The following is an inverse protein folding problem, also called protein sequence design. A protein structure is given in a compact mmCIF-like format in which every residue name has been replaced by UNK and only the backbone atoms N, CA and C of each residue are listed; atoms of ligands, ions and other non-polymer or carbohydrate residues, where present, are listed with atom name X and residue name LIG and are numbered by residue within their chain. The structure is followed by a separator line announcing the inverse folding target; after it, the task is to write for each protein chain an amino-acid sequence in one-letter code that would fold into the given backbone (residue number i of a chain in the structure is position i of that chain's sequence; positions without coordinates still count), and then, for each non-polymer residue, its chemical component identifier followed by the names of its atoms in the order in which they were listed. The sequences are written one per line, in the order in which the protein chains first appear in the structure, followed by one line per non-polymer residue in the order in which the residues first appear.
data_IF_314758723249
#
_entry.id   IF_314758723249
#
_cell.length_a   1.000
_cell.length_b   1.000
_cell.length_c   1.000
_cell.angle_alpha   90.00
_cell.angle_beta   90.00
_cell.angle_gamma   90.00
#
_symmetry.space_group_name_H-M   'P 1'
#
loop_
_entity.id
_entity.type
_entity.pdbx_description
1 polymer ?
#
# COMPACT_ATOMS: atom_id res chain seq x y z
N UNK A 1 16.79 8.10 -8.27
CA UNK A 1 15.78 9.03 -7.77
C UNK A 1 15.07 9.04 -6.54
N UNK A 2 15.18 8.97 -5.36
CA UNK A 2 14.52 9.26 -3.80
C UNK A 2 14.35 10.87 -3.33
N UNK A 3 12.61 10.21 -2.88
CA UNK A 3 11.84 11.44 -2.57
C UNK A 3 11.63 11.10 -1.16
N UNK A 4 11.31 12.06 -0.77
CA UNK A 4 10.92 12.29 1.27
C UNK A 4 9.62 12.12 1.32
N UNK A 5 8.90 10.91 1.98
CA UNK A 5 7.46 10.16 1.89
C UNK A 5 6.73 11.30 2.37
N UNK A 6 6.83 12.35 2.87
CA UNK A 6 5.95 13.43 3.82
C UNK A 6 5.87 14.45 2.33
N UNK A 7 6.41 14.42 1.45
CA UNK A 7 6.02 15.34 0.27
C UNK A 7 5.23 14.56 -0.58
N UNK A 8 5.24 13.43 -0.87
CA UNK A 8 3.97 12.92 -1.66
C UNK A 8 4.48 11.52 -1.45
N UNK A 9 2.85 10.93 -2.44
CA UNK A 9 3.18 9.50 -1.97
C UNK A 9 3.43 9.07 -3.52
N UNK A 10 3.83 7.45 -3.57
CA UNK A 10 4.43 6.88 -5.29
C UNK A 10 3.81 7.51 -6.48
N UNK A 11 2.20 7.83 -6.26
CA UNK A 11 1.71 8.13 -7.65
C UNK A 11 2.16 9.52 -7.97
N UNK A 12 2.36 10.64 -6.98
CA UNK A 12 3.24 12.16 -7.12
C UNK A 12 4.18 11.92 -7.46
N UNK A 13 4.82 11.05 -6.71
CA UNK A 13 6.87 10.88 -7.39
C UNK A 13 6.92 10.31 -8.49
N UNK A 14 6.09 9.25 -9.13
CA UNK A 14 6.30 8.90 -10.21
C UNK A 14 5.71 9.73 -11.45
N UNK A 15 4.88 10.62 -11.25
CA UNK A 15 4.29 11.75 -12.11
C UNK A 15 5.79 12.88 -11.95
N UNK A 16 6.48 13.30 -10.77
CA UNK A 16 7.68 14.22 -10.76
C UNK A 16 8.55 13.61 -11.89
N UNK A 17 8.84 12.19 -11.62
CA UNK A 17 10.03 11.72 -12.08
C UNK A 17 9.87 11.41 -13.89
N UNK A 18 8.80 11.61 -14.14
CA UNK A 18 8.25 11.22 -15.61
C UNK A 18 8.12 12.99 -16.39
N UNK A 19 8.29 14.00 -15.28
CA UNK A 19 8.32 14.86 -15.53
C UNK A 19 9.68 15.27 -16.36
N UNK A 20 10.42 14.97 -15.27
CA UNK A 20 12.00 14.84 -15.29
C UNK A 20 12.65 14.29 -16.67
N UNK A 21 12.25 13.47 -16.66
CA UNK A 21 12.45 12.53 -17.73
C UNK A 21 12.51 12.98 -19.13
N UNK A 22 10.95 13.64 -19.34
CA UNK A 22 10.56 14.42 -20.14
C UNK A 22 11.52 15.18 -20.84
N UNK A 23 11.96 15.99 -19.72
CA UNK A 23 12.63 17.55 -19.91
C UNK A 23 14.26 16.74 -20.47
N UNK A 24 15.20 15.46 -19.54
CA UNK A 24 15.86 15.31 -20.15
C UNK A 24 15.83 14.73 -21.09
N UNK A 25 14.84 14.13 -21.75
CA UNK A 25 15.21 13.26 -23.20
C UNK A 25 14.77 14.20 -24.29
N UNK A 26 14.02 15.46 -23.91
CA UNK A 26 13.36 16.85 -24.43
C UNK A 26 14.82 17.59 -24.95
N UNK A 27 15.65 18.00 -24.19
CA UNK A 27 16.79 18.40 -24.14
C UNK A 27 17.95 17.66 -24.79
N UNK A 28 17.85 16.42 -24.46
CA UNK A 28 19.07 15.67 -25.29
C UNK A 28 19.16 15.05 -26.40
N UNK A 29 17.79 14.89 -26.35
CA UNK A 29 17.72 14.22 -27.76
C UNK A 29 16.52 15.13 -29.10
N UNK A 30 16.20 16.17 -28.61
CA UNK A 30 15.18 17.41 -29.26
C UNK A 30 14.47 16.36 -29.44
N UNK A 31 13.22 15.81 -28.64
CA UNK A 31 11.85 15.12 -28.81
C UNK A 31 10.66 16.01 -28.88
N UNK A 32 10.64 16.44 -30.29
CA UNK A 32 8.98 16.99 -29.61
C UNK A 32 7.77 16.44 -29.83
N UNK A 33 6.48 17.40 -29.54
CA UNK A 33 5.07 17.11 -29.46
C UNK A 33 4.56 15.73 -28.63
N UNK A 34 5.15 15.88 -27.59
CA UNK A 34 4.15 15.56 -26.37
C UNK A 34 4.81 16.34 -25.47
N UNK A 35 3.34 16.26 -24.22
CA UNK A 35 3.48 17.13 -23.02
C UNK A 35 3.27 16.51 -21.78
N UNK A 36 4.35 16.86 -20.87
CA UNK A 36 4.64 15.31 -19.58
C UNK A 36 3.77 16.42 -18.65
N UNK A 37 3.02 17.78 -18.68
CA UNK A 37 1.99 17.82 -18.39
C UNK A 37 0.77 17.90 -18.95
N UNK A 38 -0.63 16.93 -17.61
CA UNK A 38 -1.83 16.69 -17.89
C UNK A 38 -2.81 17.82 -18.22
N UNK A 39 -1.96 18.87 -18.67
CA UNK A 39 -3.22 20.54 -18.70
C UNK A 39 -3.77 20.49 -17.05
N UNK A 40 -3.40 20.15 -15.97
CA UNK A 40 -3.29 19.82 -14.69
C UNK A 40 -3.65 21.78 -13.97
N UNK A 41 -4.52 22.27 -13.38
CA UNK A 41 -4.06 23.57 -13.05
C UNK A 41 -3.20 23.02 -11.45
N UNK A 42 -2.45 24.52 -10.80
CA UNK A 42 -1.47 24.52 -9.92
C UNK A 42 -3.03 24.10 -8.46
N UNK A 43 -3.66 24.47 -8.44
CA UNK A 43 -4.45 23.92 -7.43
C UNK A 43 -5.42 22.80 -7.73
N UNK A 44 -5.56 22.21 -8.51
CA UNK A 44 -5.65 21.05 -8.71
C UNK A 44 -4.89 19.48 -8.35
N UNK A 45 -3.19 20.26 -8.34
CA UNK A 45 -1.93 19.49 -7.95
C UNK A 45 -1.75 19.73 -6.50
N UNK A 46 -2.21 21.18 -5.96
CA UNK A 46 -1.82 20.81 -4.68
C UNK A 46 -2.87 20.78 -3.79
N UNK A 47 -4.28 20.20 -4.19
CA UNK A 47 -5.50 19.90 -3.48
C UNK A 47 -5.26 18.86 -2.22
N UNK A 48 -5.85 19.66 -1.09
CA UNK A 48 -6.04 18.64 -0.50
C UNK A 48 -6.66 17.75 -0.23
N UNK A 49 -7.12 16.30 -0.52
CA UNK A 49 -7.83 15.53 -1.17
C UNK A 49 -8.39 14.55 0.23
N UNK A 50 -7.93 14.80 1.04
CA UNK A 50 -8.43 14.18 2.50
C UNK A 50 -9.51 15.08 3.01
N UNK A 51 -9.20 16.55 3.39
CA UNK A 51 -10.04 17.52 3.88
C UNK A 51 -10.78 17.38 2.36
N UNK A 52 -10.98 17.32 1.03
CA UNK A 52 -12.60 17.67 0.14
C UNK A 52 -13.32 16.12 0.34
N UNK A 53 -12.75 15.26 1.02
CA UNK A 53 -13.80 13.90 0.65
C UNK A 53 -14.10 13.48 2.72
N UNK A 54 -13.66 14.62 3.37
CA UNK A 54 -13.72 14.16 4.78
C UNK A 54 -15.18 14.35 5.32
N UNK A 55 -16.17 13.28 5.64
CA UNK A 55 -17.01 13.75 6.53
C UNK A 55 -17.09 13.34 7.98
N UNK A 56 -17.20 14.34 8.20
CA UNK A 56 -17.85 14.63 9.45
C UNK A 56 -19.14 13.24 10.41
N UNK A 57 -19.72 13.29 9.91
CA UNK A 57 -20.84 12.43 10.18
C UNK A 57 -20.21 10.79 10.47
N UNK A 58 -19.31 10.25 9.55
CA UNK A 58 -18.72 8.72 9.71
C UNK A 58 -17.89 8.50 10.91
N UNK A 59 -18.32 8.57 12.06
CA UNK A 59 -17.12 7.93 12.96
C UNK A 59 -16.95 6.35 12.72
N UNK A 60 -16.27 6.24 12.78
CA UNK A 60 -15.54 4.73 12.86
C UNK A 60 -14.63 4.62 14.16
N UNK A 61 -15.83 3.71 14.96
CA UNK A 61 -15.28 2.86 15.70
C UNK A 61 -13.88 1.78 15.46
N UNK A 62 -12.79 1.66 15.70
CA UNK A 62 -11.67 0.29 15.89
C UNK A 62 -12.20 0.05 16.49
N UNK A 63 -12.41 -1.63 15.94
CA UNK A 63 -12.57 -2.58 16.82
C UNK A 63 -10.84 -2.85 17.98
N UNK A 64 -11.17 -3.35 18.45
CA UNK A 64 -10.01 -4.03 19.82
C UNK A 64 -9.30 -5.26 19.08
N UNK A 65 -8.52 -4.71 18.47
CA UNK A 65 -7.33 -5.95 17.76
C UNK A 65 -6.29 -6.20 18.53
N UNK A 66 -6.34 -7.58 18.40
CA UNK A 66 -5.06 -8.29 19.22
C UNK A 66 -4.08 -8.01 18.83
N UNK A 67 -2.97 -7.80 19.66
CA UNK A 67 -1.58 -7.40 19.38
C UNK A 67 -0.50 -7.95 18.55
N UNK A 68 -0.57 -8.00 17.36
CA UNK A 68 0.60 -8.33 16.28
C UNK A 68 1.79 -9.18 16.48
N UNK A 69 2.03 -10.36 15.84
CA UNK A 69 3.09 -10.75 15.86
C UNK A 69 4.48 -9.80 15.52
N UNK A 70 5.40 -9.43 15.96
CA UNK A 70 6.44 -8.97 15.77
C UNK A 70 7.50 -9.33 15.00
N UNK A 71 8.02 -9.95 14.24
CA UNK A 71 8.83 -9.85 13.52
C UNK A 71 10.14 -9.35 14.09
N UNK A 72 11.47 -11.01 14.50
CA UNK A 72 12.31 -10.23 14.88
C UNK A 72 13.48 -10.16 14.26
N UNK A 73 14.55 -9.58 14.45
CA UNK A 73 15.88 -10.21 13.79
C UNK A 73 16.85 -9.51 14.31
N UNK A 74 18.14 -10.20 13.72
CA UNK A 74 19.48 -9.56 14.01
C UNK A 74 19.45 -7.66 13.44
N UNK A 75 19.62 -6.71 14.19
CA UNK A 75 20.14 -5.50 13.78
C UNK A 75 21.48 -5.33 13.16
N UNK A 76 21.66 -4.67 11.48
CA UNK A 76 22.61 -4.35 11.16
C UNK A 76 23.33 -3.11 12.53
N UNK A 77 24.67 -3.13 12.58
CA UNK A 77 25.49 -2.06 13.32
C UNK A 77 25.59 -1.04 12.37
N UNK A 78 25.95 0.08 12.98
CA UNK A 78 26.30 1.28 12.23
C UNK A 78 25.37 2.06 12.03
N UNK A 79 23.56 1.63 12.02
CA UNK A 79 22.70 2.59 11.61
C UNK A 79 22.07 2.20 10.15
N UNK A 80 23.40 1.29 9.83
CA UNK A 80 22.89 1.23 7.99
C UNK A 80 21.57 0.69 7.87
N UNK A 81 20.98 0.55 6.22
CA UNK A 81 19.60 -0.05 6.12
C UNK A 81 20.24 -0.84 5.46
N UNK A 82 19.67 -2.44 5.27
CA UNK A 82 20.39 -3.47 4.62
C UNK A 82 19.06 -3.38 3.54
N UNK A 83 19.45 -3.71 2.26
CA UNK A 83 18.40 -4.01 1.24
C UNK A 83 18.67 -5.27 0.53
N UNK A 84 17.78 -5.64 0.31
CA UNK A 84 17.78 -7.42 -0.21
C UNK A 84 16.83 -6.82 -1.66
N UNK A 85 17.28 -7.05 -2.73
CA UNK A 85 16.76 -7.29 -4.32
C UNK A 85 16.24 -8.25 -4.82
N UNK A 86 15.35 -8.63 -4.79
CA UNK A 86 15.03 -9.99 -5.83
C UNK A 86 14.54 -9.10 -7.21
N UNK A 87 14.74 -10.03 -8.59
CA UNK A 87 14.35 -9.57 -9.70
C UNK A 87 13.38 -11.10 -10.22
N UNK A 88 12.42 -10.52 -10.62
CA UNK A 88 11.51 -12.15 -11.50
C UNK A 88 10.81 -11.49 -12.57
N UNK A 89 10.37 -12.75 -13.35
CA UNK A 89 9.56 -12.17 -14.69
C UNK A 89 7.94 -11.59 -14.27
N UNK A 90 7.99 -10.50 -14.50
CA UNK A 90 5.94 -10.02 -14.14
C UNK A 90 5.63 -11.11 -14.27
N UNK A 91 5.40 -11.62 -15.70
CA UNK A 91 4.73 -12.32 -16.49
C UNK A 91 4.36 -13.77 -15.98
N UNK A 92 5.74 -14.45 -15.38
CA UNK A 92 5.00 -15.46 -14.45
C UNK A 92 4.55 -15.77 -12.88
N UNK A 93 4.82 -14.04 -12.20
CA UNK A 93 4.50 -13.98 -10.78
C UNK A 93 2.59 -13.57 -11.42
N UNK A 94 2.08 -12.99 -12.77
CA UNK A 94 0.84 -12.73 -13.02
C UNK A 94 0.21 -14.46 -13.29
N UNK A 95 0.99 -15.08 -14.02
CA UNK A 95 0.53 -16.22 -14.51
C UNK A 95 0.21 -17.27 -13.01
N UNK A 96 1.25 -17.21 -12.27
CA UNK A 96 1.25 -18.43 -11.18
C UNK A 96 0.06 -17.70 -10.33
N UNK A 97 -0.27 -16.16 -9.84
CA UNK A 97 -1.20 -15.51 -9.26
C UNK A 97 -2.68 -16.12 -9.36
N UNK A 98 -2.73 -15.91 -10.97
CA UNK A 98 -3.75 -16.85 -11.55
C UNK A 98 -4.30 -18.14 -11.80
N UNK A 99 -2.92 -18.94 -11.38
CA UNK A 99 -3.32 -20.66 -11.02
C UNK A 99 -3.89 -20.41 -9.54
N UNK A 100 -4.03 -19.52 -8.58
CA UNK A 100 -4.45 -19.54 -7.83
C UNK A 100 -5.68 -18.65 -7.60
N UNK A 101 -6.21 -18.28 -8.85
CA UNK A 101 -7.28 -17.45 -8.76
C UNK A 101 -7.24 -16.14 -7.83
N UNK A 102 -6.29 -15.42 -7.66
CA UNK A 102 -5.59 -14.52 -7.16
C UNK A 102 -5.07 -13.55 -7.91
N UNK A 103 -5.60 -12.38 -7.84
CA UNK A 103 -4.47 -10.85 -8.33
C UNK A 103 -3.08 -11.10 -7.80
N UNK A 104 -2.21 -9.95 -8.36
CA UNK A 104 -0.83 -9.89 -7.91
C UNK A 104 -0.86 -9.64 -6.91
N UNK A 105 -1.07 -8.28 -6.04
CA UNK A 105 -1.56 -7.97 -5.21
C UNK A 105 -1.61 -9.46 -3.86
N UNK A 106 -2.76 -9.85 -3.79
CA UNK A 106 -3.22 -10.88 -3.07
C UNK A 106 -2.30 -12.18 -2.90
N UNK A 107 -1.52 -12.50 -3.99
CA UNK A 107 -1.06 -13.49 -4.14
C UNK A 107 0.49 -13.08 -3.58
N UNK A 108 0.96 -12.24 -3.45
CA UNK A 108 2.56 -11.74 -2.92
C UNK A 108 2.47 -11.28 -1.52
N UNK A 109 1.00 -11.35 -1.02
CA UNK A 109 0.73 -10.78 0.51
C UNK A 109 0.47 -12.40 0.66
N UNK A 110 -0.27 -13.23 0.31
CA UNK A 110 -0.05 -14.30 0.70
C UNK A 110 1.09 -15.19 0.87
N UNK A 111 2.09 -15.28 -0.41
CA UNK A 111 3.47 -15.66 -0.18
C UNK A 111 4.19 -15.09 1.01
N UNK A 112 3.74 -13.90 1.36
CA UNK A 112 4.76 -12.97 2.18
C UNK A 112 3.72 -13.24 3.51
N UNK A 113 2.90 -13.75 3.70
CA UNK A 113 2.02 -14.31 5.19
C UNK A 113 2.70 -15.92 5.44
N UNK A 114 2.85 -16.61 4.26
CA UNK A 114 3.40 -17.98 4.15
C UNK A 114 4.81 -17.83 5.03
N UNK A 115 5.56 -17.09 4.35
CA UNK A 115 6.85 -16.87 4.49
C UNK A 115 7.15 -16.39 6.34
N UNK A 116 6.13 -15.65 6.44
CA UNK A 116 6.27 -15.56 8.50
C UNK A 116 5.82 -16.64 8.90
N UNK A 117 4.88 -17.56 8.48
CA UNK A 117 4.54 -18.60 9.03
C UNK A 117 5.55 -19.61 9.45
N UNK A 118 6.32 -20.26 7.82
CA UNK A 118 7.62 -20.80 8.21
C UNK A 118 8.99 -20.34 9.36
N UNK A 119 8.80 -19.04 9.55
CA UNK A 119 9.49 -18.52 10.28
C UNK A 119 9.30 -18.12 11.80
N UNK A 120 7.79 -18.40 12.03
CA UNK A 120 7.28 -18.03 13.31
C UNK A 120 7.20 -19.23 14.28
N UNK A 121 7.94 -18.98 15.28
CA UNK A 121 8.02 -19.88 16.80
C UNK A 121 6.40 -20.10 17.07
N UNK A 122 6.35 -21.62 17.65
CA UNK A 122 5.16 -22.17 17.81
C UNK A 122 4.50 -21.32 18.43
N UNK A 123 4.95 -20.83 19.78
CA UNK A 123 5.02 -20.14 20.52
C UNK A 123 3.98 -18.42 20.55
N UNK A 124 4.42 -18.26 19.72
CA UNK A 124 3.70 -16.77 18.98
C UNK A 124 2.70 -16.89 18.25
N UNK A 125 2.50 -17.98 17.69
CA UNK A 125 1.55 -18.48 16.85
C UNK A 125 0.21 -17.85 17.52
N UNK A 126 -0.21 -17.49 18.54
CA UNK A 126 -1.40 -16.98 19.56
C UNK A 126 -1.74 -15.54 18.79
N UNK A 127 -0.73 -15.20 18.01
CA UNK A 127 -0.62 -13.78 17.80
C UNK A 127 -0.79 -13.48 16.59
N UNK A 128 -1.74 -13.13 15.46
CA UNK A 128 -1.83 -12.46 14.25
C UNK A 128 -0.93 -12.08 13.65
N UNK A 129 -0.16 -12.43 12.43
CA UNK A 129 0.31 -11.91 11.59
C UNK A 129 -0.55 -10.94 10.80
N UNK A 130 -0.22 -9.53 10.53
CA UNK A 130 -0.50 -8.99 10.55
C UNK A 130 -0.24 -7.79 9.42
N UNK A 131 -0.41 -7.94 8.13
CA UNK A 131 0.32 -7.20 6.82
C UNK A 131 -0.53 -6.03 6.58
N UNK A 132 -0.05 -4.22 6.68
CA UNK A 132 -0.27 -3.76 6.41
C UNK A 132 -0.13 -3.27 4.74
N UNK A 133 -1.39 -3.17 4.17
CA UNK A 133 -1.18 -2.73 3.12
C UNK A 133 -1.99 -1.39 2.34
N UNK A 134 -0.97 -0.86 1.51
CA UNK A 134 -1.03 0.83 1.08
C UNK A 134 -2.01 0.83 -0.04
N UNK A 135 -3.18 1.52 -0.01
CA UNK A 135 -4.24 1.68 -0.97
C UNK A 135 -4.15 3.03 -1.51
N UNK A 136 -4.10 3.19 -2.71
CA UNK A 136 -4.16 4.59 -3.81
C UNK A 136 -5.59 4.99 -3.43
N UNK A 137 -6.09 6.12 -2.51
CA UNK A 137 -7.16 6.65 -2.66
C UNK A 137 -7.92 6.99 -3.67
N UNK A 138 -7.09 7.29 -4.57
CA UNK A 138 -7.73 8.00 -6.47
C UNK A 138 -8.38 7.41 -6.92
N UNK A 139 -8.60 5.65 -6.48
CA UNK A 139 -9.27 4.47 -7.52
C UNK A 139 -10.65 4.76 -6.50
N UNK A 140 -10.97 5.14 -5.95
CA UNK A 140 -12.33 5.43 -5.07
C UNK A 140 -12.78 6.71 -4.63
N UNK A 141 -12.03 7.55 -4.79
CA UNK A 141 -11.99 9.53 -4.37
C UNK A 141 -11.58 10.31 -5.70
N UNK A 142 -12.13 10.35 -6.82
CA UNK A 142 -10.97 10.78 -8.00
C UNK A 142 -10.35 12.38 -7.46
N UNK A 143 -9.33 12.31 -7.83
CA UNK A 143 -8.38 13.54 -7.37
C UNK A 143 -7.09 13.34 -8.10
N UNK A 144 -6.68 14.36 -8.68
CA UNK A 144 -5.37 14.91 -8.90
C UNK A 144 -4.34 15.43 -8.55
N UNK A 145 -4.95 15.39 -7.12
CA UNK A 145 -3.20 16.05 -6.25
C UNK A 145 -2.05 15.36 -6.20
N UNK A 146 -0.99 15.69 -6.50
CA UNK A 146 0.59 15.26 -6.32
C UNK A 146 0.97 14.74 -4.67
N UNK A 147 0.12 15.83 -3.79
CA UNK A 147 -0.02 15.01 -2.00
C UNK A 147 -0.47 13.50 -2.08
N UNK A 148 0.01 13.37 -0.66
CA UNK A 148 -0.23 11.99 -0.40
C UNK A 148 -1.87 12.11 -0.15
N UNK A 149 -2.15 11.01 -1.03
CA UNK A 149 -3.95 10.71 -0.85
C UNK A 149 -3.56 8.86 -0.64
N UNK A 150 -3.13 8.62 0.07
CA UNK A 150 -3.28 6.94 0.10
C UNK A 150 -3.97 6.71 1.75
N UNK A 151 -4.27 5.02 1.63
CA UNK A 151 -5.01 5.32 2.99
C UNK A 151 -4.02 3.52 3.01
N UNK A 152 -4.44 2.86 4.80
CA UNK A 152 -3.67 1.37 4.61
C UNK A 152 -5.32 0.67 5.46
N UNK A 153 -5.46 -0.37 4.92
CA UNK A 153 -5.64 -1.66 5.33
C UNK A 153 -4.79 -2.79 5.81
N UNK A 154 -5.35 -3.40 6.49
CA UNK A 154 -4.95 -4.53 7.49
C UNK A 154 -5.32 -5.54 7.03
N UNK A 155 -4.92 -6.94 6.32
CA UNK A 155 -4.72 -8.38 6.33
C UNK A 155 -4.26 -8.93 7.74
N UNK A 156 -5.26 -9.61 8.19
CA UNK A 156 -4.54 -10.50 9.74
C UNK A 156 -5.00 -11.70 9.21
N UNK A 157 -3.90 -12.56 9.46
CA UNK A 157 -3.88 -14.02 9.62
C UNK A 157 -3.53 -14.95 11.23
N UNK A 158 -4.67 -15.62 11.49
CA UNK A 158 -4.21 -16.34 12.37
C UNK A 158 -3.57 -17.79 12.15
N UNK A 159 -2.10 -17.95 12.53
CA UNK A 159 -1.41 -18.53 12.67
C UNK A 159 -1.41 -19.86 13.37
N UNK A 160 -2.67 -20.19 13.93
CA UNK A 160 -3.07 -21.01 15.06
C UNK A 160 -2.89 -22.33 15.17
N UNK A 161 -2.81 -23.09 13.43
CA UNK A 161 -2.43 -24.28 13.33
C UNK A 161 -1.16 -24.72 13.10
N UNK A 162 -0.21 -25.68 12.85
CA UNK A 162 0.78 -26.34 12.91
C UNK A 162 1.33 -26.39 11.80
N UNK A 163 0.17 -26.51 10.58
CA UNK A 163 0.10 -26.72 9.17
C UNK A 163 -0.43 -25.17 8.57
N UNK A 164 -0.18 -25.07 7.69
CA UNK A 164 -1.10 -23.86 6.60
C UNK A 164 -1.00 -24.77 5.64
N UNK A 165 -2.23 -24.63 4.65
CA UNK A 165 -2.39 -24.84 3.16
C UNK A 165 -2.25 -22.99 2.36
N UNK A 166 -1.53 -23.42 1.33
CA UNK A 166 -1.11 -21.87 0.67
C UNK A 166 -2.48 -21.18 0.19
N UNK A 167 -3.55 -22.12 -0.29
CA UNK A 167 -5.06 -21.64 -0.74
C UNK A 167 -5.43 -21.30 0.19
N UNK A 168 -5.47 -22.04 1.93
CA UNK A 168 -6.43 -21.15 3.23
C UNK A 168 -5.86 -20.00 3.46
N UNK A 169 -4.78 -19.70 3.38
CA UNK A 169 -4.33 -17.87 3.41
C UNK A 169 -4.30 -16.86 2.13
N UNK A 170 -4.50 -17.21 1.19
CA UNK A 170 -4.63 -16.91 0.00
C UNK A 170 -5.97 -16.44 0.20
N UNK A 171 -7.37 -17.38 0.88
CA UNK A 171 -8.90 -16.96 0.37
C UNK A 171 -8.78 -16.12 1.98
N UNK A 172 -7.92 -15.88 2.92
CA UNK A 172 -8.41 -14.88 4.37
C UNK A 172 -7.83 -13.94 3.34
N UNK A 173 -6.81 -13.70 2.80
CA UNK A 173 -6.14 -12.31 1.97
C UNK A 173 -7.27 -11.54 1.47
N UNK A 174 -8.21 -12.70 -0.20
CA UNK A 174 -9.16 -11.97 -0.55
C UNK A 174 -9.88 -11.79 -0.35
N UNK A 175 -10.70 -12.22 0.81
CA UNK A 175 -11.81 -11.98 1.91
C UNK A 175 -11.70 -10.57 2.59
N UNK A 176 -10.46 -10.70 3.02
CA UNK A 176 -9.75 -9.19 3.74
C UNK A 176 -9.73 -8.31 2.78
N UNK A 177 -9.83 -7.61 1.12
CA UNK A 177 -9.22 -7.19 0.39
C UNK A 177 -11.14 -6.69 -0.05
N UNK A 178 -11.42 -8.43 -0.36
CA UNK A 178 -13.17 -7.86 -0.64
C UNK A 178 -13.68 -7.29 0.59
N UNK A 179 -13.41 -7.14 1.68
CA UNK A 179 -14.18 -6.23 2.70
C UNK A 179 -13.92 -4.87 3.02
N UNK A 180 -12.44 -4.90 3.40
CA UNK A 180 -11.74 -3.69 3.64
C UNK A 180 -11.15 -2.28 1.79
N UNK A 181 -11.57 -2.80 0.63
CA UNK A 181 -11.40 -2.33 -0.27
C UNK A 181 -12.99 -1.80 -1.11
N UNK A 182 -13.37 -1.22 0.00
CA UNK A 182 -15.07 -0.84 -0.42
C UNK A 182 -14.78 0.51 -0.28
N UNK A 183 -15.81 0.90 -0.61
CA UNK A 183 -15.77 2.97 -0.65
C UNK A 183 -15.93 3.29 0.84
N UNK A 184 -17.05 2.93 1.22
CA UNK A 184 -17.46 2.93 2.52
C UNK A 184 -16.58 2.99 3.48
N UNK A 185 -15.78 1.99 3.61
CA UNK A 185 -14.07 1.92 4.65
C UNK A 185 -13.61 2.52 4.34
N UNK A 186 -12.93 2.72 3.08
CA UNK A 186 -12.19 3.93 2.40
C UNK A 186 -12.52 5.32 3.29
N UNK A 187 -13.85 5.75 3.07
CA UNK A 187 -14.37 7.48 3.50
C UNK A 187 -14.01 7.07 4.72
N UNK A 188 -14.04 6.21 5.53
CA UNK A 188 -14.83 6.14 7.31
C UNK A 188 -12.63 6.16 7.46
N UNK A 189 -11.68 5.60 6.57
CA UNK A 189 -10.30 5.60 6.42
C UNK A 189 -9.82 7.37 6.41
N UNK A 190 -10.40 7.88 5.63
CA UNK A 190 -10.75 9.74 4.75
C UNK A 190 -10.86 10.00 6.34
N UNK A 191 -12.05 9.92 6.95
CA UNK A 191 -12.70 10.83 8.17
C UNK A 191 -11.69 10.30 9.09
N UNK A 192 -11.35 9.40 9.53
CA UNK A 192 -10.30 8.83 10.30
C UNK A 192 -9.35 9.74 10.60
N UNK A 193 -7.86 9.72 9.57
CA UNK A 193 -6.90 10.74 9.25
C UNK A 193 -7.53 11.88 9.51
N UNK A 194 -8.37 12.74 8.74
CA UNK A 194 -8.88 14.02 9.17
C UNK A 194 -9.28 14.50 10.43
N UNK A 195 -9.77 13.65 11.17
CA UNK A 195 -9.92 14.02 12.75
C UNK A 195 -8.82 14.04 13.82
N UNK A 196 -8.04 13.07 13.18
CA UNK A 196 -6.76 12.83 13.86
C UNK A 196 -6.15 14.54 14.11
N UNK A 197 -5.61 15.23 12.56
CA UNK A 197 -5.49 16.36 12.09
C UNK A 197 -6.14 18.04 12.92
N UNK A 198 -7.81 17.52 12.92
CA UNK A 198 -8.34 18.37 13.58
C UNK A 198 -8.03 18.68 15.29
N UNK A 199 -7.69 17.40 15.89
CA UNK A 199 -7.64 17.29 17.36
C UNK A 199 -5.75 17.83 17.38
N UNK A 200 -5.69 18.78 17.92
CA UNK A 200 -3.72 19.54 18.63
C UNK A 200 -3.79 18.97 19.41
#
# INVERSE_FOLDING_TARGET
FEVFHALTDGTGAIQFLRVLVYHYLEERYKISGWSADYGLSTFQKNMDAFYKYYDKSETTRKPKSKRAYRIHGERIDNKRLGVIEGFMSARAVIDKAHEYDATVSEFLIGVFICAICDNMAVRDRKRPIVVSVPVNMRQYFPSQTIRNFFGVIHVAYKADKSHYEVNEVLEVVKQSFKEQLTKDNISGIISQFSSIESNP
#
